data_IF_446389560330
#
_entry.id   IF_446389560330
#
_cell.length_a   1.000
_cell.length_b   1.000
_cell.length_c   1.000
_cell.angle_alpha   90.00
_cell.angle_beta   90.00
_cell.angle_gamma   90.00
#
_symmetry.space_group_name_H-M   'P 1'
#
loop_
_entity.id
_entity.type
_entity.pdbx_description
1 polymer ?
#
# COMPACT_ATOMS: atom_id res chain seq x y z
N UNK A 1 6.90 -4.83 13.49
CA UNK A 1 6.92 -3.94 12.54
C UNK A 1 5.78 -3.25 11.93
N UNK A 2 6.32 -1.75 11.64
CA UNK A 2 5.51 -0.30 11.46
C UNK A 2 4.97 -0.43 9.83
N UNK A 3 3.49 -0.45 9.77
CA UNK A 3 2.49 -0.23 8.98
C UNK A 3 3.69 -0.19 7.48
N UNK A 4 4.38 0.98 7.32
CA UNK A 4 5.52 1.05 5.93
C UNK A 4 6.29 0.28 5.98
N UNK A 5 6.67 -1.21 6.95
CA UNK A 5 7.44 -2.12 6.62
C UNK A 5 7.08 -2.77 5.96
N UNK A 6 5.53 -3.10 7.02
CA UNK A 6 4.46 -4.00 6.03
C UNK A 6 4.10 -3.97 4.67
N UNK A 7 3.39 -2.58 4.04
CA UNK A 7 3.55 -2.04 2.84
C UNK A 7 4.45 -2.53 1.99
N UNK A 8 6.04 -1.99 2.34
CA UNK A 8 6.77 -1.98 1.22
C UNK A 8 7.22 -3.40 1.26
N UNK A 9 6.76 -4.45 2.13
CA UNK A 9 6.95 -6.07 1.79
C UNK A 9 6.14 -6.46 0.90
N UNK A 10 4.77 -5.77 0.83
CA UNK A 10 3.60 -6.13 -0.20
C UNK A 10 3.99 -5.61 -1.29
N UNK A 11 4.38 -4.48 -1.68
CA UNK A 11 4.85 -3.94 -2.81
C UNK A 11 5.77 -4.69 -3.65
N UNK A 12 6.93 -4.86 -2.58
CA UNK A 12 8.47 -5.73 -3.17
C UNK A 12 7.47 -7.57 -3.66
N UNK A 13 7.24 -8.37 -2.54
CA UNK A 13 6.47 -9.35 -3.17
C UNK A 13 5.69 -9.84 -4.03
N UNK A 14 4.76 -8.67 -4.21
CA UNK A 14 3.97 -8.35 -5.50
C UNK A 14 3.76 -7.62 -6.53
N UNK A 15 4.99 -6.57 -6.41
CA UNK A 15 5.80 -5.94 -7.32
C UNK A 15 4.68 -4.77 -7.92
N UNK A 16 4.10 -4.66 -7.04
CA UNK A 16 3.49 -3.46 -6.98
C UNK A 16 3.63 -2.12 -7.06
N UNK A 17 3.34 -1.26 -8.32
CA UNK A 17 4.01 -0.01 -8.03
C UNK A 17 3.26 1.37 -7.19
N UNK A 18 3.52 2.33 -6.82
CA UNK A 18 3.00 2.81 -5.96
C UNK A 18 1.83 3.78 -6.18
N UNK A 19 1.52 4.07 -7.43
CA UNK A 19 0.54 4.06 -8.67
C UNK A 19 -0.84 2.91 -7.71
N UNK A 20 -0.67 2.27 -8.28
CA UNK A 20 -1.81 0.75 -7.77
C UNK A 20 -1.88 0.85 -6.05
N UNK A 21 -0.77 1.31 -5.50
CA UNK A 21 -0.84 0.69 -4.27
C UNK A 21 -1.77 2.30 -3.45
N UNK A 22 -1.53 3.75 -4.00
CA UNK A 22 -2.49 4.45 -3.65
C UNK A 22 -3.66 3.94 -3.96
N UNK A 23 -3.90 3.63 -5.12
CA UNK A 23 -5.70 3.46 -5.88
C UNK A 23 -5.89 2.54 -4.80
N UNK A 24 -5.22 1.23 -4.42
CA UNK A 24 -6.14 0.12 -3.59
C UNK A 24 -6.17 0.55 -2.29
N UNK A 25 -5.04 1.64 -1.53
CA UNK A 25 -5.49 2.61 -0.54
C UNK A 25 -6.31 3.82 -0.38
N UNK A 26 -6.84 4.10 -1.57
CA UNK A 26 -8.05 5.31 -1.43
C UNK A 26 -7.37 6.43 -1.43
N UNK A 27 -5.97 6.65 -1.94
CA UNK A 27 -5.39 8.21 -1.15
C UNK A 27 -5.03 8.57 -2.74
N UNK A 28 -4.08 9.64 -2.98
CA UNK A 28 -3.39 10.09 -4.26
C UNK A 28 -2.13 9.92 -3.78
N UNK A 29 -1.81 9.52 -5.41
CA UNK A 29 0.33 9.16 -5.26
C UNK A 29 1.26 10.10 -4.80
N UNK A 30 0.50 11.41 -4.27
CA UNK A 30 1.63 12.35 -3.58
C UNK A 30 1.08 12.10 -2.16
N UNK A 31 0.23 11.73 -1.86
CA UNK A 31 -0.15 11.28 -0.18
C UNK A 31 0.34 10.03 -0.37
N UNK A 32 0.65 9.21 -1.25
CA UNK A 32 1.33 7.88 -1.04
C UNK A 32 3.01 8.27 -0.69
N UNK A 33 3.52 8.77 -1.93
CA UNK A 33 4.95 9.37 -1.98
C UNK A 33 5.56 10.16 -0.42
N UNK A 34 4.38 11.14 0.03
CA UNK A 34 4.59 11.77 1.41
C UNK A 34 4.63 10.68 2.58
N UNK A 35 3.91 9.68 2.28
CA UNK A 35 3.75 8.78 3.68
C UNK A 35 4.95 7.68 3.79
N UNK A 36 5.19 7.01 2.27
CA UNK A 36 6.34 6.58 2.12
C UNK A 36 7.87 7.45 2.64
N UNK A 37 8.32 8.42 2.65
CA UNK A 37 9.08 9.38 2.85
C UNK A 37 9.26 9.43 4.47
N UNK A 38 10.30 8.49 5.27
CA UNK A 38 10.43 8.00 6.59
C UNK A 38 11.16 9.79 7.16
N UNK A 39 11.69 10.57 6.52
CA UNK A 39 11.80 11.55 7.13
C UNK A 39 10.53 12.70 6.94
N UNK A 40 9.38 12.33 7.25
CA UNK A 40 8.19 12.79 7.08
C UNK A 40 6.87 12.13 8.37
N UNK A 41 7.40 12.92 9.39
CA UNK A 41 6.75 12.72 10.93
C UNK A 41 5.18 12.55 11.13
N UNK A 42 4.54 14.14 10.06
CA UNK A 42 3.37 14.05 9.82
C UNK A 42 2.78 13.03 9.14
N UNK A 43 3.17 12.32 8.25
CA UNK A 43 1.98 11.80 7.83
C UNK A 43 3.11 10.41 7.47
N UNK A 44 2.21 9.34 7.99
CA UNK A 44 2.83 8.10 7.96
C UNK A 44 1.67 7.11 7.28
N UNK A 45 1.84 5.75 7.10
CA UNK A 45 1.16 5.11 7.11
C UNK A 45 0.36 4.18 7.64
N UNK A 46 -0.18 3.97 8.23
CA UNK A 46 -1.44 3.15 9.30
C UNK A 46 -1.97 2.00 8.92
N UNK A 47 -1.74 1.21 9.71
CA UNK A 47 -2.87 -0.25 9.44
C UNK A 47 -4.21 -0.18 8.74
N UNK A 48 -5.09 0.72 8.52
CA UNK A 48 -6.01 0.66 7.72
C UNK A 48 -5.32 0.62 6.32
N UNK A 49 -4.61 1.47 6.00
CA UNK A 49 -3.79 1.47 4.49
C UNK A 49 -2.87 0.15 4.42
N UNK A 50 -2.68 -0.61 5.29
CA UNK A 50 -1.80 -1.68 4.80
C UNK A 50 -3.35 -2.78 4.46
N UNK A 51 -4.16 -2.76 5.71
CA UNK A 51 -5.26 -3.97 5.07
C UNK A 51 -6.25 -3.53 3.90
N UNK A 52 -6.39 -2.29 3.19
CA UNK A 52 -6.74 -1.98 2.27
C UNK A 52 -5.95 -2.55 1.25
N UNK A 53 -4.71 -2.40 0.76
CA UNK A 53 -3.67 -2.89 -0.05
C UNK A 53 -3.83 -4.35 -0.04
N UNK A 54 -4.19 -4.87 1.22
CA UNK A 54 -3.88 -6.59 1.26
C UNK A 54 -5.27 -6.75 0.49
N UNK A 55 -6.17 -6.00 0.76
CA UNK A 55 -7.85 -6.70 0.42
C UNK A 55 -7.56 -6.57 -1.05
N UNK A 56 -7.04 -5.33 -1.58
CA UNK A 56 -6.79 -5.41 -3.06
C UNK A 56 -6.12 -6.77 -3.70
N UNK A 57 -5.33 -6.75 -3.22
CA UNK A 57 -4.38 -7.78 -3.75
C UNK A 57 -5.33 -8.97 -3.82
N UNK A 58 -5.71 -9.37 -2.32
CA UNK A 58 -6.90 -10.52 -2.30
C UNK A 58 -8.00 -10.96 -3.28
N UNK A 59 -8.67 -9.43 -3.71
CA UNK A 59 -9.34 -9.39 -5.00
C UNK A 59 -9.04 -9.86 -6.43
N UNK A 60 -7.72 -9.15 -6.64
CA UNK A 60 -6.98 -9.11 -7.83
C UNK A 60 -7.11 -10.45 -8.17
N UNK A 61 -6.41 -11.57 -7.14
CA UNK A 61 -5.83 -13.16 -6.84
C UNK A 61 -7.46 -13.86 -6.95
N UNK A 62 -8.14 -13.49 -6.71
CA UNK A 62 -9.51 -13.92 -6.74
C UNK A 62 -10.34 -13.93 -8.26
N UNK A 63 -9.74 -12.89 -8.71
CA UNK A 63 -10.26 -12.89 -10.37
C UNK A 63 -9.34 -13.51 -10.94
N UNK A 64 -8.56 -13.89 -10.85
CA UNK A 64 -7.82 -14.67 -11.71
C UNK A 64 -7.70 -16.05 -11.95
N UNK A 65 -8.85 -16.88 -10.80
CA UNK A 65 -9.28 -17.89 -10.91
C UNK A 65 -10.46 -17.88 -11.47
N UNK A 66 -10.95 -17.11 -12.17
CA UNK A 66 -12.65 -17.52 -12.72
C UNK A 66 -12.00 -17.23 -14.72
#
# INVERSE_FOLDING_TARGET
>A
MEPIDKINKVLEDFGITGVKAAEAMGITYDTFKSKKNEKNERHSFNEKNYQDLVSFIKKQTQNLDK
#
